data_IF_684801185735
#
_entry.id   IF_684801185735
#
_cell.length_a   1.000
_cell.length_b   1.000
_cell.length_c   1.000
_cell.angle_alpha   90.00
_cell.angle_beta   90.00
_cell.angle_gamma   90.00
#
_symmetry.space_group_name_H-M   'P 1'
#
loop_
_entity.id
_entity.type
_entity.pdbx_description
1 polymer ?
#
# COMPACT_ATOMS: atom_id res chain seq x y z
N UNK A 1 -69.46 23.16 -10.81
CA UNK A 1 -68.47 21.68 -11.14
C UNK A 1 -67.96 21.49 -9.68
N UNK A 2 -68.00 19.91 -9.39
CA UNK A 2 -67.54 19.48 -8.15
C UNK A 2 -65.83 19.60 -8.54
N UNK A 3 -64.81 19.23 -7.83
CA UNK A 3 -64.33 18.23 -6.78
C UNK A 3 -63.54 18.85 -5.42
N UNK A 4 -63.84 19.13 -4.34
CA UNK A 4 -64.03 17.29 -3.87
C UNK A 4 -62.96 16.92 -3.25
N UNK A 5 -61.89 16.98 -2.16
CA UNK A 5 -61.49 16.12 -1.13
C UNK A 5 -60.65 15.16 -1.47
N UNK A 6 -59.22 15.04 -1.27
CA UNK A 6 -58.53 14.18 -1.13
C UNK A 6 -56.91 14.41 -0.87
N UNK A 7 -56.59 13.67 0.98
CA UNK A 7 -54.98 13.44 1.14
C UNK A 7 -54.14 12.74 -0.21
N UNK A 8 -53.13 12.83 -0.33
CA UNK A 8 -52.13 12.22 -1.25
C UNK A 8 -50.89 12.84 -1.57
N UNK A 9 -50.00 12.80 -0.12
CA UNK A 9 -48.89 11.89 -0.60
C UNK A 9 -47.64 12.53 -1.29
N UNK A 10 -46.68 12.77 0.00
CA UNK A 10 -45.52 13.57 -0.17
C UNK A 10 -44.37 12.81 -1.11
N UNK A 11 -44.47 13.14 -2.08
CA UNK A 11 -43.61 12.25 -3.62
C UNK A 11 -41.88 12.79 -3.42
N UNK A 12 -41.42 12.89 -2.34
CA UNK A 12 -39.50 13.09 -1.48
C UNK A 12 -39.62 12.06 -1.65
N UNK A 13 -39.79 11.04 -3.09
CA UNK A 13 -38.94 9.79 -2.91
C UNK A 13 -38.17 9.95 -4.38
N UNK A 14 -37.81 10.43 -4.73
CA UNK A 14 -36.98 9.92 -6.26
C UNK A 14 -35.38 11.08 -6.57
N UNK A 15 -35.08 12.06 -5.84
CA UNK A 15 -34.06 12.77 -5.83
C UNK A 15 -33.08 13.00 -4.65
N UNK A 16 -33.30 11.86 -3.78
CA UNK A 16 -32.62 12.02 -2.74
C UNK A 16 -31.42 10.96 -2.44
N UNK A 17 -31.77 9.93 -3.46
CA UNK A 17 -31.03 8.95 -3.25
C UNK A 17 -29.32 9.16 -4.10
N UNK A 18 -28.22 8.93 -3.48
CA UNK A 18 -27.28 8.46 -4.19
C UNK A 18 -26.44 9.41 -4.26
N UNK A 19 -26.05 10.53 -3.43
CA UNK A 19 -24.60 11.26 -3.67
C UNK A 19 -24.19 10.52 -1.81
N UNK A 20 -23.47 9.32 -1.68
CA UNK A 20 -22.87 9.04 -1.12
C UNK A 20 -22.00 9.73 -0.30
N UNK A 21 -22.61 10.21 0.98
CA UNK A 21 -22.13 11.03 1.98
C UNK A 21 -20.95 10.34 2.83
N UNK A 22 -20.00 9.90 1.98
CA UNK A 22 -19.02 9.91 2.78
C UNK A 22 -18.33 11.51 3.14
N UNK A 23 -18.96 11.56 4.36
CA UNK A 23 -18.17 12.58 5.37
C UNK A 23 -16.89 12.76 5.21
N UNK A 24 -16.57 14.37 4.85
CA UNK A 24 -15.33 14.73 5.20
C UNK A 24 -14.24 14.58 5.88
N UNK A 25 -14.70 14.27 7.14
CA UNK A 25 -14.57 13.77 8.42
C UNK A 25 -14.15 11.69 8.59
N UNK A 26 -15.40 11.01 7.97
CA UNK A 26 -14.72 9.82 7.25
C UNK A 26 -13.60 9.73 6.17
N UNK A 27 -13.15 10.90 5.53
CA UNK A 27 -12.23 10.65 4.31
C UNK A 27 -10.87 11.14 5.04
N UNK A 28 -11.24 12.11 5.90
CA UNK A 28 -9.63 12.36 6.80
C UNK A 28 -9.25 11.12 7.15
N UNK A 29 -10.25 10.29 8.28
CA UNK A 29 -10.12 9.24 8.91
C UNK A 29 -9.04 8.47 8.49
N UNK A 30 -9.64 8.32 6.93
CA UNK A 30 -9.12 7.26 6.04
C UNK A 30 -7.59 7.45 5.06
N UNK A 31 -7.53 8.84 5.28
CA UNK A 31 -6.06 9.71 4.85
C UNK A 31 -5.20 9.38 5.97
N UNK A 32 -5.46 9.48 7.21
CA UNK A 32 -4.76 9.47 8.67
C UNK A 32 -4.32 7.75 8.40
N UNK A 33 -4.98 6.92 8.43
CA UNK A 33 -4.95 5.46 8.14
C UNK A 33 -3.90 4.93 7.00
N UNK A 34 -3.76 5.57 5.71
CA UNK A 34 -2.85 5.55 4.47
C UNK A 34 -1.18 5.68 5.50
N UNK A 35 -1.64 7.04 5.70
CA UNK A 35 -0.22 7.60 5.87
C UNK A 35 0.59 6.93 7.05
N UNK A 36 -0.59 6.18 8.10
CA UNK A 36 0.44 5.35 9.21
C UNK A 36 0.70 4.27 8.78
N UNK A 37 0.20 3.56 8.01
CA UNK A 37 0.42 2.34 7.46
C UNK A 37 1.65 2.66 6.43
N UNK A 38 1.66 3.30 5.91
CA UNK A 38 2.69 3.68 4.88
C UNK A 38 3.94 3.98 5.79
N UNK A 39 3.99 5.14 6.39
CA UNK A 39 5.26 5.20 7.30
C UNK A 39 5.60 4.55 8.09
N UNK A 40 4.46 3.35 9.11
CA UNK A 40 5.30 2.33 9.53
C UNK A 40 5.90 1.58 9.01
N UNK A 41 5.46 0.90 7.71
CA UNK A 41 5.59 -0.16 6.52
C UNK A 41 7.46 0.31 6.74
N UNK A 42 7.25 2.05 5.94
CA UNK A 42 8.63 2.73 5.44
C UNK A 42 9.64 2.51 6.49
N UNK A 43 9.17 2.51 8.18
CA UNK A 43 10.39 2.17 9.04
C UNK A 43 10.64 1.12 9.53
N UNK A 44 9.51 0.11 8.70
CA UNK A 44 9.80 -1.48 9.22
C UNK A 44 11.04 -1.81 8.25
N UNK A 45 10.57 -1.48 6.95
CA UNK A 45 11.48 -1.51 5.77
C UNK A 45 13.11 -0.95 6.07
N UNK A 46 13.14 0.30 6.43
CA UNK A 46 14.33 0.74 6.86
C UNK A 46 14.74 -0.32 7.97
N UNK A 47 14.74 -0.61 9.42
CA UNK A 47 14.88 -1.61 10.26
C UNK A 47 14.97 -2.56 9.66
N UNK A 48 14.11 -3.43 9.15
CA UNK A 48 15.28 -4.33 8.53
C UNK A 48 16.19 -4.57 7.09
N UNK A 49 16.51 -3.39 6.60
CA UNK A 49 17.94 -3.38 5.93
C UNK A 49 19.04 -2.94 6.90
N UNK A 50 18.48 -2.32 7.61
CA UNK A 50 19.86 -1.33 8.83
C UNK A 50 20.19 -2.71 9.56
N UNK A 51 19.47 -3.77 9.96
CA UNK A 51 19.63 -5.14 10.60
C UNK A 51 20.34 -5.95 10.33
N UNK A 52 20.42 -6.11 8.47
CA UNK A 52 21.40 -6.79 7.44
C UNK A 52 22.08 -5.73 6.63
N UNK A 53 22.65 -5.00 7.31
CA UNK A 53 22.96 -4.19 6.07
C UNK A 53 24.08 -4.84 5.45
N UNK A 54 24.75 -6.38 6.22
CA UNK A 54 26.16 -6.82 5.59
C UNK A 54 25.41 -7.57 4.27
N UNK A 55 24.62 -8.13 4.59
CA UNK A 55 23.74 -8.68 3.47
C UNK A 55 23.70 -7.60 1.90
N UNK A 56 23.12 -6.21 2.71
CA UNK A 56 23.09 -5.20 1.70
C UNK A 56 24.17 -5.20 1.27
N UNK A 57 25.44 -5.24 2.13
CA UNK A 57 26.79 -4.48 1.32
C UNK A 57 27.57 -5.33 0.43
N UNK A 58 27.01 -6.84 0.89
CA UNK A 58 27.34 -8.00 -0.21
C UNK A 58 26.58 -7.92 -1.22
N UNK A 59 25.34 -7.49 -1.68
CA UNK A 59 24.93 -7.15 -2.99
C UNK A 59 25.15 -6.58 -3.71
N UNK A 60 25.89 -5.51 -2.95
CA UNK A 60 25.87 -4.03 -3.53
C UNK A 60 27.68 -4.47 -3.92
N UNK A 61 28.30 -4.88 -3.16
CA UNK A 61 29.64 -5.64 -4.16
C UNK A 61 29.56 -6.25 -4.75
N UNK A 62 28.53 -7.08 -5.12
CA UNK A 62 28.79 -8.34 -5.95
C UNK A 62 28.14 -7.86 -7.15
N UNK A 63 26.99 -7.03 -7.47
CA UNK A 63 26.22 -6.04 -8.07
C UNK A 63 27.29 -4.72 -8.87
N UNK A 64 28.22 -3.96 -8.01
CA UNK A 64 29.46 -3.53 -8.48
C UNK A 64 30.24 -4.29 -9.74
N UNK A 65 30.79 -5.53 -9.44
CA UNK A 65 31.22 -6.72 -9.94
C UNK A 65 30.59 -7.06 -11.87
N UNK A 66 29.79 -7.57 -11.20
CA UNK A 66 28.90 -8.28 -12.54
C UNK A 66 27.31 -7.76 -12.77
N UNK A 67 27.11 -6.32 -12.65
CA UNK A 67 26.05 -5.06 -12.95
C UNK A 67 25.17 -5.84 -12.74
N UNK A 68 24.50 -7.13 -12.73
CA UNK A 68 23.67 -8.19 -12.75
C UNK A 68 23.75 -9.34 -11.82
N UNK A 69 22.58 -9.99 -11.25
CA UNK A 69 22.53 -10.85 -10.63
C UNK A 69 20.81 -11.54 -10.64
N UNK A 70 21.32 -13.14 -10.79
CA UNK A 70 20.07 -13.88 -11.11
C UNK A 70 19.61 -14.27 -9.35
N UNK A 71 18.35 -14.63 -9.72
CA UNK A 71 17.39 -14.97 -8.30
C UNK A 71 18.22 -16.18 -7.73
N UNK A 72 18.88 -16.70 -8.72
CA UNK A 72 19.24 -17.67 -7.39
C UNK A 72 20.85 -17.72 -7.00
N UNK A 73 21.38 -16.91 -7.48
CA UNK A 73 22.54 -16.29 -6.81
C UNK A 73 22.39 -14.96 -5.40
N UNK A 74 21.04 -14.71 -5.95
CA UNK A 74 20.75 -13.56 -4.62
C UNK A 74 19.95 -14.70 -3.29
N UNK A 75 19.26 -15.61 -3.91
CA UNK A 75 19.02 -16.38 -3.12
C UNK A 75 20.12 -17.29 -2.39
N UNK A 76 21.29 -17.99 -2.72
CA UNK A 76 22.72 -18.15 -2.24
C UNK A 76 23.21 -17.60 -1.42
N UNK A 77 23.83 -15.75 -1.85
CA UNK A 77 24.21 -14.96 -0.89
C UNK A 77 23.05 -14.88 0.43
N UNK A 78 21.83 -14.53 0.19
CA UNK A 78 20.99 -14.57 1.13
C UNK A 78 21.01 -15.88 2.62
N UNK A 79 21.37 -16.64 1.90
CA UNK A 79 21.22 -17.91 2.75
C UNK A 79 23.19 -18.24 3.37
N UNK A 80 23.72 -17.43 3.21
CA UNK A 80 25.04 -17.50 3.56
C UNK A 80 26.13 -17.97 2.90
N UNK A 81 25.78 -18.71 1.70
CA UNK A 81 26.23 -19.64 0.98
C UNK A 81 27.08 -19.07 0.12
N UNK A 82 28.44 -19.76 -0.31
CA UNK A 82 29.68 -19.33 -1.26
C UNK A 82 29.25 -18.75 -2.55
N UNK A 83 28.93 -17.49 -3.15
CA UNK A 83 28.65 -17.31 -4.52
C UNK A 83 29.92 -17.81 -5.33
N UNK A 84 28.94 -18.58 -6.60
CA UNK A 84 30.21 -19.18 -7.52
C UNK A 84 31.12 -17.92 -7.92
N UNK A 85 32.33 -19.07 -7.89
CA UNK A 85 33.59 -18.47 -8.43
C UNK A 85 33.46 -16.93 -9.82
N UNK A 86 34.29 -15.94 -9.62
CA UNK A 86 34.02 -15.06 -10.96
C UNK A 86 35.16 -15.91 -12.01
N UNK A 87 34.53 -16.16 -13.05
CA UNK A 87 35.33 -16.53 -14.18
C UNK A 87 35.52 -15.05 -15.20
#
# INVERSE_FOLDING_TARGET
>A
MAFGGGHEEVFLGRDFNSTPNYSEKISAVIDEEIDRIVTTQYTRAQQILNDHMDKVHKVAEYLFKREKMDGNEFKLLMDGQELPEIE
#
